data_IF_647984380545
#
_entry.id   IF_647984380545
#
_cell.length_a   1.000
_cell.length_b   1.000
_cell.length_c   1.000
_cell.angle_alpha   90.00
_cell.angle_beta   90.00
_cell.angle_gamma   90.00
#
_symmetry.space_group_name_H-M   'P 1'
#
loop_
_entity.id
_entity.type
_entity.pdbx_description
1 polymer ?
#
# COMPACT_ATOMS: atom_id res chain seq x y z
N UNK A 1 -72.71 31.51 -10.45
CA UNK A 1 -71.88 29.94 -11.15
C UNK A 1 -71.08 30.77 -11.46
N UNK A 2 -70.63 29.52 -10.53
CA UNK A 2 -69.06 29.76 -9.72
C UNK A 2 -68.23 28.82 -10.09
N UNK A 3 -67.29 29.01 -11.24
CA UNK A 3 -66.41 27.26 -11.67
C UNK A 3 -65.51 27.68 -10.92
N UNK A 4 -65.42 26.06 -10.48
CA UNK A 4 -64.36 25.67 -9.43
C UNK A 4 -63.11 24.75 -10.54
N UNK A 5 -61.96 26.05 -10.15
CA UNK A 5 -60.88 25.15 -11.00
C UNK A 5 -59.86 24.67 -9.83
N UNK A 6 -60.24 23.04 -10.38
CA UNK A 6 -59.06 22.13 -9.56
C UNK A 6 -57.79 22.21 -9.99
N UNK A 7 -57.07 23.09 -8.82
CA UNK A 7 -55.30 22.58 -9.23
C UNK A 7 -54.97 21.36 -9.13
N UNK A 8 -55.00 20.66 -9.84
CA UNK A 8 -53.86 19.05 -10.05
C UNK A 8 -52.68 19.22 -9.50
N UNK A 9 -52.26 19.01 -8.65
CA UNK A 9 -50.69 18.85 -8.10
C UNK A 9 -49.73 18.18 -8.74
N UNK A 10 -49.34 18.26 -9.69
CA UNK A 10 -48.27 16.80 -10.01
C UNK A 10 -46.92 17.27 -9.35
N UNK A 11 -46.91 16.15 -8.46
CA UNK A 11 -45.88 15.82 -7.70
C UNK A 11 -44.76 14.99 -8.28
N UNK A 12 -43.83 15.51 -8.78
CA UNK A 12 -42.62 14.97 -9.95
C UNK A 12 -41.77 14.31 -8.62
N UNK A 13 -41.95 13.18 -8.65
CA UNK A 13 -40.91 12.28 -7.42
C UNK A 13 -39.77 11.95 -8.15
N UNK A 14 -38.94 12.96 -8.23
CA UNK A 14 -37.39 13.06 -8.58
C UNK A 14 -36.75 11.47 -8.11
N UNK A 15 -37.16 10.87 -8.61
CA UNK A 15 -35.67 9.41 -7.21
C UNK A 15 -34.63 9.64 -8.20
N UNK A 16 -33.63 9.96 -7.23
CA UNK A 16 -32.24 10.16 -7.17
C UNK A 16 -31.81 8.90 -7.06
N UNK A 17 -31.95 8.36 -8.34
CA UNK A 17 -30.97 6.95 -8.62
C UNK A 17 -29.43 7.57 -8.30
N UNK A 18 -29.02 7.42 -6.73
CA UNK A 18 -27.82 7.40 -6.23
C UNK A 18 -26.76 5.91 -7.34
N UNK A 19 -26.20 6.35 -8.11
CA UNK A 19 -25.41 5.30 -9.21
C UNK A 19 -23.98 5.10 -8.22
N UNK A 20 -23.69 4.29 -7.15
CA UNK A 20 -22.58 3.55 -6.72
C UNK A 20 -21.62 3.49 -7.87
N UNK A 21 -20.90 4.53 -8.18
CA UNK A 21 -19.72 4.55 -9.15
C UNK A 21 -19.00 3.86 -8.61
N UNK A 22 -18.65 2.12 -8.92
CA UNK A 22 -17.64 1.24 -7.81
C UNK A 22 -16.57 1.74 -9.27
N UNK A 23 -15.35 2.07 -8.81
CA UNK A 23 -14.04 2.70 -9.38
C UNK A 23 -14.16 0.86 -9.79
N UNK A 24 -14.58 0.77 -11.31
CA UNK A 24 -14.00 -0.57 -11.77
C UNK A 24 -12.02 -0.47 -11.73
N UNK A 25 -11.45 -0.74 -11.01
CA UNK A 25 -10.11 -1.12 -11.04
C UNK A 25 -9.45 -2.10 -12.19
N UNK A 26 -9.51 -1.41 -13.37
CA UNK A 26 -8.82 -2.77 -14.44
C UNK A 26 -7.50 -3.65 -13.55
N UNK A 27 -7.20 -3.48 -12.96
CA UNK A 27 -6.32 -4.02 -12.08
C UNK A 27 -6.16 -4.17 -10.49
N UNK A 28 -5.99 -4.92 -9.62
CA UNK A 28 -5.97 -4.92 -8.58
C UNK A 28 -4.44 -4.93 -8.06
N UNK A 29 -4.20 -5.04 -6.56
CA UNK A 29 -2.53 -4.85 -6.41
C UNK A 29 -2.03 -6.90 -6.62
N UNK A 30 -2.68 -7.70 -6.64
CA UNK A 30 -2.43 -9.27 -7.00
C UNK A 30 -2.23 -9.48 -8.22
N UNK A 31 -2.49 -8.43 -9.24
CA UNK A 31 -1.49 -8.63 -10.67
C UNK A 31 -0.52 -8.09 -10.84
N UNK A 32 0.18 -7.88 -9.90
CA UNK A 32 1.69 -7.65 -9.89
C UNK A 32 2.97 -8.17 -9.13
N UNK A 33 3.60 -8.70 -9.61
CA UNK A 33 4.79 -9.68 -9.26
C UNK A 33 6.43 -8.93 -9.19
N UNK A 34 7.18 -9.38 -8.38
CA UNK A 34 8.49 -8.50 -7.91
C UNK A 34 9.13 -10.31 -8.20
N UNK A 35 10.09 -9.50 -8.16
CA UNK A 35 11.33 -10.80 -7.78
C UNK A 35 11.27 -10.85 -6.15
N UNK A 36 11.96 -11.78 -5.24
CA UNK A 36 12.33 -11.52 -4.10
C UNK A 36 14.53 -11.39 -4.04
N UNK A 37 14.55 -10.74 -3.14
CA UNK A 37 16.33 -10.71 -2.71
C UNK A 37 17.30 -11.23 -3.09
N UNK A 38 16.49 -12.93 -3.22
CA UNK A 38 17.33 -14.00 -3.94
C UNK A 38 17.21 -14.18 -5.64
N UNK A 39 16.11 -13.43 -6.23
CA UNK A 39 15.87 -13.63 -7.55
C UNK A 39 14.59 -14.02 -8.24
N UNK A 40 13.95 -15.32 -6.76
CA UNK A 40 12.56 -15.76 -7.00
C UNK A 40 11.66 -14.95 -6.69
N UNK A 41 10.73 -15.55 -8.08
CA UNK A 41 9.44 -15.20 -8.08
C UNK A 41 8.36 -14.45 -6.81
N UNK A 42 8.47 -13.55 -6.32
CA UNK A 42 7.16 -12.97 -5.91
C UNK A 42 5.92 -12.49 -6.06
N UNK A 43 4.92 -13.70 -6.20
CA UNK A 43 3.78 -13.40 -7.05
C UNK A 43 3.11 -12.56 -6.06
N UNK A 44 2.07 -11.34 -5.67
CA UNK A 44 1.15 -10.78 -4.85
C UNK A 44 0.40 -11.35 -4.97
N UNK A 45 -0.46 -12.07 -5.70
CA UNK A 45 -1.11 -12.97 -6.33
C UNK A 45 -1.32 -14.31 -4.72
N UNK A 46 -0.36 -14.32 -4.46
CA UNK A 46 -0.02 -15.97 -3.22
C UNK A 46 -0.70 -14.88 -1.88
N UNK A 47 -1.06 -13.59 -1.81
CA UNK A 47 -1.21 -12.41 -0.87
C UNK A 47 -2.96 -12.17 -0.46
N UNK A 48 -3.63 -12.95 -2.08
CA UNK A 48 -5.23 -13.08 -2.12
C UNK A 48 -6.23 -12.87 -0.70
N UNK A 49 -6.53 -11.98 -0.18
CA UNK A 49 -7.41 -12.18 1.01
C UNK A 49 -6.60 -10.93 1.92
N UNK A 50 -5.73 -11.10 2.18
CA UNK A 50 -4.79 -10.89 2.92
C UNK A 50 -4.25 -8.61 2.89
N UNK A 51 -3.88 -8.25 3.94
CA UNK A 51 -3.67 -7.04 3.86
C UNK A 51 -2.25 -6.71 3.68
N UNK A 52 -1.74 -6.18 2.73
CA UNK A 52 -0.23 -6.36 2.34
C UNK A 52 -0.05 -4.74 2.77
N UNK A 53 1.08 -4.81 3.91
CA UNK A 53 1.82 -2.71 3.91
C UNK A 53 3.35 -3.21 3.15
N UNK A 54 2.95 -2.44 1.90
CA UNK A 54 4.14 -2.04 1.06
C UNK A 54 4.85 -1.03 1.81
N UNK A 55 5.91 -1.03 2.21
CA UNK A 55 7.08 0.06 2.43
C UNK A 55 8.38 0.02 1.49
N UNK A 56 8.50 0.88 1.13
CA UNK A 56 10.02 1.53 0.10
C UNK A 56 10.69 1.99 1.38
N UNK A 57 12.21 0.77 1.25
CA UNK A 57 12.74 1.37 2.45
C UNK A 57 14.49 1.23 1.98
N UNK A 58 15.53 1.91 2.61
CA UNK A 58 16.71 1.81 2.13
C UNK A 58 17.51 1.70 3.82
N UNK A 59 19.17 0.82 3.35
CA UNK A 59 19.71 0.75 4.40
C UNK A 59 20.45 1.96 5.48
N UNK A 60 20.85 2.91 4.42
CA UNK A 60 21.45 3.91 4.90
C UNK A 60 20.26 5.21 4.96
N UNK A 61 19.36 5.49 5.69
CA UNK A 61 17.95 6.52 5.99
C UNK A 61 18.25 6.76 7.43
N UNK A 62 17.73 8.15 7.59
CA UNK A 62 17.58 8.17 8.91
C UNK A 62 16.19 7.81 9.59
N UNK A 63 15.58 7.09 9.00
CA UNK A 63 14.27 6.29 9.13
C UNK A 63 14.80 5.16 8.95
N UNK A 64 16.00 4.32 8.98
CA UNK A 64 16.27 3.04 8.87
C UNK A 64 15.73 2.14 10.25
N UNK A 65 16.12 2.70 11.61
CA UNK A 65 15.50 1.98 12.47
C UNK A 65 14.12 1.61 12.42
N UNK A 66 13.07 2.28 11.36
CA UNK A 66 11.46 1.76 11.23
C UNK A 66 12.17 0.14 10.84
N UNK A 67 12.77 -0.57 10.66
CA UNK A 67 12.73 -1.87 10.14
C UNK A 67 12.74 -2.98 11.88
N UNK A 68 12.59 -2.30 12.76
CA UNK A 68 12.26 -2.86 14.27
C UNK A 68 11.20 -3.05 14.43
N UNK A 69 10.44 -1.42 13.77
CA UNK A 69 8.75 -2.03 13.97
C UNK A 69 8.15 -2.45 13.17
N UNK A 70 8.58 -2.55 12.38
CA UNK A 70 8.35 -3.47 10.91
C UNK A 70 8.32 -5.06 11.24
N UNK A 71 9.29 -5.04 11.87
CA UNK A 71 9.60 -6.24 12.17
C UNK A 71 8.33 -7.14 13.55
N UNK A 72 8.26 -5.93 14.62
CA UNK A 72 7.06 -6.69 15.66
C UNK A 72 5.92 -6.60 14.74
N UNK A 73 5.73 -5.53 14.26
CA UNK A 73 4.28 -5.25 13.22
C UNK A 73 3.96 -6.54 12.75
N UNK A 74 5.38 -6.98 12.05
CA UNK A 74 4.64 -8.43 11.20
C UNK A 74 4.76 -9.75 12.47
N UNK A 75 5.47 -9.22 12.94
CA UNK A 75 5.58 -10.64 14.41
C UNK A 75 4.26 -10.85 14.93
N UNK A 76 3.39 -9.67 15.26
CA UNK A 76 2.26 -9.41 15.85
C UNK A 76 1.29 -9.80 14.72
N UNK A 77 1.07 -9.66 13.64
CA UNK A 77 -0.13 -9.39 13.05
C UNK A 77 0.38 -10.41 11.65
N UNK A 78 1.21 -11.44 11.25
CA UNK A 78 1.29 -11.86 10.37
C UNK A 78 0.07 -13.70 10.64
N UNK A 79 -0.05 -13.77 11.28
CA UNK A 79 -0.84 -14.51 11.49
C UNK A 79 -2.13 -13.65 11.90
N UNK A 80 -2.89 -13.53 11.78
CA UNK A 80 -3.92 -12.40 11.32
C UNK A 80 -4.14 -11.72 10.31
N UNK A 81 -3.20 -12.66 9.01
CA UNK A 81 -3.43 -12.21 7.72
C UNK A 81 -2.67 -10.80 7.40
N UNK A 82 -2.19 -10.23 7.76
CA UNK A 82 -1.09 -9.00 7.59
C UNK A 82 -0.03 -9.76 6.84
N UNK A 83 0.21 -8.97 5.68
CA UNK A 83 1.93 -9.03 4.75
C UNK A 83 2.38 -7.87 5.06
N UNK A 84 3.77 -7.94 5.26
CA UNK A 84 4.75 -7.27 5.32
C UNK A 84 5.12 -7.07 4.47
N UNK A 85 5.41 -6.28 3.27
CA UNK A 85 6.54 -6.29 2.08
C UNK A 85 7.42 -5.38 1.84
N UNK A 86 8.81 -5.57 2.26
CA UNK A 86 9.95 -4.49 2.37
C UNK A 86 10.28 -4.36 0.33
N UNK A 87 10.44 -3.05 0.02
CA UNK A 87 10.70 -2.76 -1.35
C UNK A 87 12.18 -2.26 -1.41
N UNK A 88 13.09 -2.34 -1.22
CA UNK A 88 14.36 -1.80 -1.66
C UNK A 88 14.71 -0.88 -2.82
N UNK A 89 14.95 0.37 -2.43
CA UNK A 89 15.10 1.18 -3.40
C UNK A 89 15.96 2.39 -3.22
N UNK A 90 16.80 2.86 -4.41
CA UNK A 90 17.95 3.77 -4.36
C UNK A 90 17.30 5.01 -4.79
N UNK A 91 16.05 5.00 -5.18
CA UNK A 91 15.83 6.71 -5.68
C UNK A 91 16.10 7.93 -5.05
N UNK A 92 16.02 7.66 -3.47
CA UNK A 92 15.90 8.97 -2.63
C UNK A 92 17.44 8.98 -1.77
N UNK A 93 18.17 9.93 -2.47
CA UNK A 93 19.51 10.07 -2.18
C UNK A 93 20.24 9.25 -2.38
N UNK A 94 20.35 7.74 -2.97
CA UNK A 94 21.62 7.07 -3.01
C UNK A 94 21.58 6.42 -1.61
N UNK A 95 20.46 6.28 -0.69
CA UNK A 95 20.35 5.69 0.22
C UNK A 95 20.52 4.33 0.51
N UNK A 96 20.45 3.27 -0.47
CA UNK A 96 20.22 1.60 -0.81
C UNK A 96 21.11 1.32 -1.87
N UNK A 97 22.68 1.94 -2.25
CA UNK A 97 23.95 1.51 -2.67
C UNK A 97 24.14 0.17 -2.84
N UNK A 98 23.90 -0.62 -1.75
CA UNK A 98 24.24 -2.22 -1.98
C UNK A 98 23.37 -3.25 -3.12
N UNK A 99 24.35 -4.65 -3.53
CA UNK A 99 23.09 -4.99 -3.76
C UNK A 99 22.24 -6.11 -3.20
N UNK A 100 21.19 -6.84 -4.12
CA UNK A 100 20.36 -7.39 -3.43
C UNK A 100 20.80 -8.85 -1.91
N UNK A 101 21.98 -9.25 -2.43
CA UNK A 101 22.86 -9.68 -1.32
C UNK A 101 23.51 -8.89 0.19
N UNK A 102 23.63 -8.07 -0.32
CA UNK A 102 24.52 -6.86 0.78
C UNK A 102 23.03 -6.42 1.63
N UNK A 103 22.12 -6.21 0.50
CA UNK A 103 20.58 -5.71 1.69
C UNK A 103 20.03 -6.97 2.06
N UNK A 104 20.17 -8.38 1.81
CA UNK A 104 19.56 -9.15 2.51
C UNK A 104 20.70 -9.37 3.79
N UNK A 105 21.55 -9.61 3.61
CA UNK A 105 22.78 -9.39 4.79
C UNK A 105 22.30 -8.46 6.24
N UNK A 106 22.18 -7.22 5.22
CA UNK A 106 22.10 -6.20 5.90
C UNK A 106 20.83 -6.47 7.14
N UNK A 107 19.33 -6.55 6.46
CA UNK A 107 18.34 -6.42 7.06
C UNK A 107 18.41 -7.55 8.20
N UNK A 108 19.08 -8.72 7.84
CA UNK A 108 18.49 -10.28 8.86
C UNK A 108 19.78 -9.98 10.04
N UNK A 109 21.24 -9.41 9.60
CA UNK A 109 21.98 -9.15 10.14
C UNK A 109 21.99 -8.15 11.64
N UNK A 110 21.19 -7.35 11.01
CA UNK A 110 21.03 -6.07 11.92
C UNK A 110 19.34 -6.19 12.66
N UNK A 111 18.69 -6.29 11.54
CA UNK A 111 17.34 -6.27 12.27
C UNK A 111 16.48 -7.54 12.23
N UNK A 112 16.86 -8.20 12.35
CA UNK A 112 16.60 -9.89 12.19
C UNK A 112 15.31 -9.82 11.36
N UNK A 113 14.79 -9.18 10.13
CA UNK A 113 14.08 -9.69 9.30
C UNK A 113 13.72 -10.59 8.95
N UNK A 114 12.06 -10.92 8.90
CA UNK A 114 12.04 -12.56 8.67
C UNK A 114 10.57 -11.83 7.80
N UNK A 115 10.22 -10.64 7.10
CA UNK A 115 9.02 -10.32 6.57
C UNK A 115 9.58 -10.51 5.06
N UNK A 116 8.75 -10.59 3.85
CA UNK A 116 8.89 -10.48 2.42
C UNK A 116 9.71 -9.68 2.28
N UNK A 117 10.78 -9.56 1.23
CA UNK A 117 11.36 -8.25 0.43
C UNK A 117 11.69 -8.76 -0.36
N UNK A 118 11.62 -8.01 -1.36
CA UNK A 118 11.53 -7.76 -3.09
C UNK A 118 13.29 -7.23 -3.07
N UNK A 119 13.61 -7.70 -4.58
CA UNK A 119 14.85 -6.91 -5.06
C UNK A 119 14.70 -5.82 -5.19
N UNK A 120 15.89 -4.81 -5.38
CA UNK A 120 15.50 -3.31 -5.16
C UNK A 120 15.09 -3.03 -6.79
N UNK A 121 14.32 -2.18 -6.91
CA UNK A 121 13.21 -1.81 -7.99
C UNK A 121 13.46 0.27 -7.43
N UNK A 122 13.32 0.59 -8.95
CA UNK A 122 12.67 1.77 -8.60
C UNK A 122 11.10 2.47 -8.29
N UNK A 123 10.99 2.70 -7.64
CA UNK A 123 9.25 3.18 -7.02
C UNK A 123 8.64 4.59 -7.33
N UNK A 124 9.49 5.35 -8.03
CA UNK A 124 8.98 6.68 -8.59
C UNK A 124 9.41 6.77 -10.33
N UNK A 125 8.87 8.32 -10.73
CA UNK A 125 9.18 8.57 -12.24
C UNK A 125 8.71 7.33 -12.91
N UNK A 126 9.59 7.59 -14.43
CA UNK A 126 8.63 6.71 -15.20
C UNK A 126 9.32 5.73 -15.31
N UNK A 127 10.28 5.10 -14.96
CA UNK A 127 10.62 4.00 -14.55
C UNK A 127 10.47 3.02 -13.66
N UNK A 128 9.55 3.94 -12.49
CA UNK A 128 8.86 2.92 -11.25
C UNK A 128 8.35 1.88 -11.85
N UNK A 129 8.79 0.48 -11.40
CA UNK A 129 7.92 -0.71 -10.92
C UNK A 129 6.51 -0.38 -11.23
N UNK A 130 5.34 -1.41 -12.30
CA UNK A 130 4.25 -0.85 -12.92
C UNK A 130 3.36 -1.06 -11.43
N UNK A 131 3.68 -1.74 -10.25
CA UNK A 131 2.24 -1.46 -8.78
C UNK A 131 2.65 0.01 -8.38
N UNK A 132 3.99 0.06 -8.55
CA UNK A 132 3.86 1.90 -8.29
C UNK A 132 3.11 2.86 -8.92
N UNK A 133 3.03 2.56 -10.05
CA UNK A 133 2.29 3.86 -11.43
C UNK A 133 0.72 3.13 -10.82
N UNK A 134 0.57 2.07 -10.74
CA UNK A 134 -0.82 1.66 -10.38
C UNK A 134 -1.30 2.30 -8.97
N UNK A 135 -0.70 1.92 -7.81
CA UNK A 135 -1.09 2.83 -7.04
C UNK A 135 -1.18 4.05 -7.27
N UNK A 136 -0.30 5.11 -7.57
CA UNK A 136 -0.61 6.51 -7.92
C UNK A 136 -1.94 6.69 -8.76
N UNK A 137 -1.92 6.03 -10.21
CA UNK A 137 -3.49 5.76 -10.80
C UNK A 137 -4.23 5.76 -10.14
N UNK A 138 -4.55 4.86 -8.81
CA UNK A 138 -5.71 4.68 -8.40
C UNK A 138 -5.97 5.08 -7.19
N UNK A 139 -4.98 5.87 -6.63
CA UNK A 139 -5.34 6.21 -5.32
C UNK A 139 -4.11 7.76 -5.38
N UNK A 140 -3.85 8.19 -6.37
CA UNK A 140 -3.23 9.52 -6.49
C UNK A 140 -2.29 9.82 -5.47
N UNK A 141 -1.39 11.09 -6.03
CA UNK A 141 -0.15 11.06 -5.65
C UNK A 141 0.19 10.87 -4.07
N UNK A 142 -0.64 10.66 -3.39
CA UNK A 142 -0.41 10.22 -1.96
C UNK A 142 0.26 9.19 -2.14
N UNK A 143 -0.11 7.97 -3.15
CA UNK A 143 0.49 6.96 -3.06
C UNK A 143 1.80 6.83 -3.69
N UNK A 144 2.47 7.87 -4.14
CA UNK A 144 3.82 8.53 -4.65
C UNK A 144 5.02 8.52 -3.32
N UNK A 145 5.83 7.27 -3.25
CA UNK A 145 6.84 7.63 -2.20
C UNK A 145 7.66 9.08 -2.16
N UNK A 146 7.79 9.62 -1.70
CA UNK A 146 8.38 11.16 -1.53
C UNK A 146 9.61 10.81 -0.85
N UNK A 147 9.85 9.99 -0.40
CA UNK A 147 11.43 9.61 0.37
C UNK A 147 11.35 8.58 1.02
N UNK A 148 11.98 8.08 1.33
CA UNK A 148 12.22 6.31 2.15
C UNK A 148 11.17 6.31 3.13
N UNK A 149 10.94 4.75 3.24
CA UNK A 149 9.75 4.29 4.33
C UNK A 149 8.45 5.16 4.25
N UNK A 150 8.12 5.26 3.01
CA UNK A 150 6.72 5.04 3.04
C UNK A 150 6.25 4.00 2.64
N UNK A 151 4.68 3.93 3.32
CA UNK A 151 3.72 2.37 3.71
C UNK A 151 2.46 2.82 2.59
N UNK A 152 2.20 2.37 1.71
CA UNK A 152 0.83 1.60 1.18
C UNK A 152 -0.31 0.29 1.48
N UNK A 153 -1.02 0.80 2.23
CA UNK A 153 -1.68 -0.22 2.47
C UNK A 153 -2.87 -0.56 1.71
N UNK A 154 -2.74 -2.51 1.41
CA UNK A 154 -3.97 -2.67 0.40
C UNK A 154 -4.36 -3.61 1.13
N UNK A 155 -5.76 -3.22 1.07
CA UNK A 155 -7.01 -4.22 1.47
C UNK A 155 -6.92 -5.46 1.44
N UNK A 156 -8.11 -6.24 1.55
CA UNK A 156 -7.89 -7.71 1.21
C UNK A 156 -8.37 -8.13 0.09
N UNK A 157 -9.36 -6.60 -0.40
CA UNK A 157 -9.95 -7.03 -1.98
C UNK A 157 -8.84 -6.68 -2.99
N UNK A 158 -7.43 -6.30 -2.79
CA UNK A 158 -6.21 -5.48 -3.56
C UNK A 158 -6.05 -4.57 -3.85
N UNK A 159 -6.74 -3.03 -3.45
CA UNK A 159 -7.11 -1.95 -3.52
C UNK A 159 -6.30 -1.34 -2.70
N UNK A 160 -5.53 -0.33 -3.10
CA UNK A 160 -5.34 0.48 -1.75
C UNK A 160 -5.94 1.72 -0.83
N UNK A 161 -5.85 1.16 -0.07
CA UNK A 161 -6.61 1.78 1.32
C UNK A 161 -6.31 2.85 2.18
N UNK A 162 -5.18 3.09 1.84
CA UNK A 162 -4.30 4.18 2.73
C UNK A 162 -3.00 4.19 2.45
N UNK A 163 -2.33 5.66 2.83
CA UNK A 163 -0.97 5.76 2.69
C UNK A 163 0.03 6.64 3.59
N UNK A 164 1.09 6.28 4.11
CA UNK A 164 1.85 6.85 5.07
C UNK A 164 2.79 7.46 4.63
N UNK A 165 2.97 8.97 4.89
CA UNK A 165 4.51 9.51 4.71
C UNK A 165 5.38 8.57 6.03
N UNK A 166 6.68 8.81 4.95
CA UNK A 166 7.81 8.38 5.94
C UNK A 166 8.31 8.54 7.37
N UNK A 167 7.78 9.60 7.91
CA UNK A 167 7.85 10.55 9.52
C UNK A 167 6.81 9.31 10.34
N UNK A 168 5.56 8.76 9.74
CA UNK A 168 4.86 7.74 10.53
C UNK A 168 5.54 6.67 10.54
N UNK A 169 5.79 6.43 12.04
CA UNK A 169 6.07 5.16 12.62
C UNK A 169 4.96 3.79 12.13
N UNK A 170 5.86 2.63 12.03
CA UNK A 170 4.32 1.87 11.74
C UNK A 170 4.15 1.26 13.11
N UNK A 171 4.72 1.45 14.18
CA UNK A 171 4.16 1.40 15.52
C UNK A 171 3.41 2.47 16.28
N UNK A 172 3.28 3.54 15.63
CA UNK A 172 2.20 4.69 16.24
C UNK A 172 0.65 4.16 16.14
N UNK A 173 -0.09 4.69 16.79
CA UNK A 173 -1.26 4.25 17.19
C UNK A 173 -2.50 4.79 16.50
N UNK A 174 -1.67 5.99 15.16
CA UNK A 174 -2.55 6.25 13.98
C UNK A 174 -2.57 5.19 12.67
N UNK A 175 -1.41 4.53 12.38
CA UNK A 175 -0.89 3.53 11.48
C UNK A 175 -1.79 2.27 12.60
N UNK A 176 -1.38 2.07 13.43
CA UNK A 176 -2.13 0.48 13.99
C UNK A 176 -3.56 0.50 13.78
N UNK A 177 -4.31 1.90 14.04
CA UNK A 177 -5.47 1.86 13.92
C UNK A 177 -5.98 1.88 12.71
N UNK A 178 -5.70 2.11 11.56
CA UNK A 178 -5.77 2.25 10.20
C UNK A 178 -5.76 0.69 9.56
N UNK A 179 -4.37 0.07 10.28
CA UNK A 179 -3.92 -1.27 9.67
C UNK A 179 -5.26 -2.52 10.60
N UNK A 180 -5.70 -2.17 11.83
CA UNK A 180 -6.64 -2.56 12.38
C UNK A 180 -8.00 -2.79 11.76
N UNK A 181 -8.15 -1.68 11.21
CA UNK A 181 -9.72 -1.24 10.76
C UNK A 181 -9.93 -1.87 8.93
N UNK A 182 -8.87 -1.86 8.40
CA UNK A 182 -8.49 -2.69 7.48
C UNK A 182 -8.67 -4.03 7.52
N UNK A 183 -8.08 -4.55 8.55
CA UNK A 183 -8.51 -6.32 8.56
C UNK A 183 -9.88 -6.59 9.32
N UNK A 184 -10.83 -5.81 9.70
CA UNK A 184 -12.31 -6.07 10.05
C UNK A 184 -12.95 -6.50 8.34
#
# INVERSE_FOLDING_TARGET
MLDKIKYFLLIIIMSLSTTNVTANFDKLAYDFNFNDLDGAALNLTEYKGKVIVVVNVASQCGFTNQYEDMQKLWEKYQKKGVIMLGVPSNDFGGQEPGNNKEIKNFCEAKFGITFPMTEKVTVKGENAHPFYKWAEKNFGKSAVPKWNFHKIIINKEGKVHDTFASITNPSSKRFISVLEKTLD
#
